data_IF_759829532704
#
_entry.id   IF_759829532704
#
_cell.length_a   1.000
_cell.length_b   1.000
_cell.length_c   1.000
_cell.angle_alpha   90.00
_cell.angle_beta   90.00
_cell.angle_gamma   90.00
#
_symmetry.space_group_name_H-M   'P 1'
#
loop_
_entity.id
_entity.type
_entity.pdbx_description
1 polymer ?
#
# COMPACT_ATOMS: atom_id res chain seq x y z
N UNK A 1 -20.05 1.23 -8.62
CA UNK A 1 -19.74 0.96 -7.33
C UNK A 1 -19.91 2.27 -6.78
N UNK A 2 -20.11 2.56 -5.46
CA UNK A 2 -20.21 3.87 -4.35
C UNK A 2 -18.47 4.21 -4.26
N UNK A 3 -17.99 5.40 -3.70
CA UNK A 3 -16.79 6.10 -3.74
C UNK A 3 -16.04 5.13 -2.62
N UNK A 4 -16.92 5.00 -1.60
CA UNK A 4 -16.46 3.74 -0.30
C UNK A 4 -16.03 2.49 -0.62
N UNK A 5 -17.05 2.22 -1.70
CA UNK A 5 -16.89 0.39 -1.97
C UNK A 5 -15.62 0.25 -3.11
N UNK A 6 -15.06 0.99 -3.70
CA UNK A 6 -14.14 0.96 -4.60
C UNK A 6 -12.84 1.43 -4.05
N UNK A 7 -12.96 2.04 -2.77
CA UNK A 7 -11.49 2.37 -2.12
C UNK A 7 -11.52 1.22 -1.14
N UNK A 8 -12.43 0.38 -0.43
CA UNK A 8 -12.39 -0.88 0.06
C UNK A 8 -11.83 -1.76 -0.84
N UNK A 9 -12.39 -1.80 -1.70
CA UNK A 9 -11.68 -3.13 -3.12
C UNK A 9 -10.15 -2.88 -3.16
N UNK A 10 -9.69 -1.19 -3.56
CA UNK A 10 -7.92 -1.07 -3.68
C UNK A 10 -7.34 -1.68 -2.30
N UNK A 11 -8.14 -1.07 -1.16
CA UNK A 11 -7.58 -1.60 -0.14
C UNK A 11 -7.11 -3.05 0.36
N UNK A 12 -8.03 -3.89 -0.09
CA UNK A 12 -7.83 -5.15 0.28
C UNK A 12 -6.84 -5.64 -1.11
N UNK A 13 -6.73 -5.28 -2.58
CA UNK A 13 -5.97 -5.27 -3.07
C UNK A 13 -4.50 -5.03 -2.85
N UNK A 14 -4.44 -3.59 -2.40
CA UNK A 14 -3.27 -3.27 -1.59
C UNK A 14 -2.25 -4.64 -0.56
N UNK A 15 -3.75 -4.82 0.54
CA UNK A 15 -3.54 -6.57 1.78
C UNK A 15 -2.50 -7.47 0.31
N UNK A 16 -3.55 -7.79 0.08
CA UNK A 16 -3.26 -8.99 -0.99
C UNK A 16 -1.93 -8.81 -1.60
N UNK A 17 -1.43 -7.83 -2.27
CA UNK A 17 -0.19 -7.03 -2.29
C UNK A 17 1.21 -7.14 -2.16
N UNK A 18 1.11 -6.87 -0.57
CA UNK A 18 1.78 -6.51 0.75
C UNK A 18 2.15 -8.47 1.00
N UNK A 19 1.28 -9.10 1.11
CA UNK A 19 1.28 -10.27 1.30
C UNK A 19 2.26 -11.35 0.68
N UNK A 20 2.25 -10.76 -0.75
CA UNK A 20 2.48 -11.70 -2.01
C UNK A 20 4.00 -11.07 -1.95
N UNK A 21 4.36 -9.69 -1.49
CA UNK A 21 5.67 -9.18 -1.46
C UNK A 21 6.59 -9.94 -0.12
N UNK A 22 5.67 -10.22 0.90
CA UNK A 22 6.18 -10.96 2.10
C UNK A 22 6.69 -12.17 1.67
N UNK A 23 5.71 -12.79 1.21
CA UNK A 23 6.47 -14.04 0.84
C UNK A 23 7.02 -14.65 -0.16
N UNK A 24 7.77 -13.76 -1.32
CA UNK A 24 8.55 -13.57 -2.10
C UNK A 24 9.88 -12.54 -1.80
N UNK A 25 9.79 -12.03 -0.77
CA UNK A 25 10.97 -11.46 -0.46
C UNK A 25 11.89 -12.51 0.50
N UNK A 26 11.06 -13.57 0.85
CA UNK A 26 11.92 -14.98 1.81
C UNK A 26 12.33 -15.99 0.72
N UNK A 27 11.89 -15.60 -0.41
CA UNK A 27 12.50 -16.79 -1.47
C UNK A 27 13.93 -16.39 -1.69
N UNK A 28 14.73 -17.88 -2.30
CA UNK A 28 15.90 -17.92 -3.06
C UNK A 28 16.09 -18.13 -4.58
N UNK A 29 15.23 -18.75 -5.58
CA UNK A 29 14.98 -18.95 -6.38
C UNK A 29 15.05 -18.04 -7.54
N UNK A 30 15.05 -18.23 -8.48
CA UNK A 30 15.88 -17.29 -9.77
C UNK A 30 14.59 -16.39 -10.32
N UNK A 31 12.91 -16.69 -10.09
CA UNK A 31 12.18 -15.77 -10.21
C UNK A 31 11.76 -15.12 -9.37
N UNK A 32 12.69 -15.14 -8.20
CA UNK A 32 11.99 -14.24 -6.70
C UNK A 32 12.34 -12.49 -7.55
N UNK A 33 13.59 -12.04 -8.41
CA UNK A 33 13.85 -10.76 -8.46
C UNK A 33 12.56 -10.93 -9.80
N UNK A 34 12.07 -11.04 -10.53
CA UNK A 34 11.07 -10.82 -11.50
C UNK A 34 9.93 -10.74 -11.27
N UNK A 35 9.75 -11.48 -9.78
CA UNK A 35 8.60 -11.27 -9.23
C UNK A 35 8.43 -10.25 -8.40
N UNK A 36 9.08 -9.71 -7.78
CA UNK A 36 9.54 -8.51 -6.61
C UNK A 36 9.41 -7.45 -7.48
N UNK A 37 10.03 -7.18 -8.61
CA UNK A 37 9.88 -6.20 -9.79
C UNK A 37 8.40 -5.75 -10.21
N UNK A 38 7.57 -6.84 -10.76
CA UNK A 38 5.94 -6.72 -11.05
C UNK A 38 5.67 -6.30 -9.27
N UNK A 39 5.89 -7.12 -8.48
CA UNK A 39 5.13 -6.98 -7.53
C UNK A 39 5.14 -5.50 -6.90
N UNK A 40 6.23 -4.28 -7.13
CA UNK A 40 6.51 -3.45 -7.01
C UNK A 40 5.91 -2.37 -7.90
N UNK A 41 5.88 -2.62 -8.89
CA UNK A 41 5.21 -1.88 -9.75
C UNK A 41 3.49 -2.07 -9.34
N UNK A 42 2.89 -3.18 -9.51
CA UNK A 42 1.46 -3.23 -8.74
C UNK A 42 1.56 -2.47 -7.49
N UNK A 43 1.83 -2.73 -6.44
CA UNK A 43 2.14 -1.93 -5.22
C UNK A 43 1.64 -0.14 -5.19
N UNK A 44 2.81 0.46 -6.63
CA UNK A 44 3.05 2.02 -6.84
C UNK A 44 1.41 2.32 -7.60
N UNK A 45 0.67 1.12 -8.43
CA UNK A 45 -0.14 1.32 -9.05
C UNK A 45 -1.66 1.41 -8.40
N UNK A 46 -1.70 0.41 -7.22
CA UNK A 46 -2.76 0.45 -6.25
C UNK A 46 -2.29 1.88 -5.89
N UNK A 47 -1.50 2.37 -4.77
CA UNK A 47 -1.46 3.51 -3.78
C UNK A 47 -1.86 4.75 -4.74
N UNK A 48 -1.46 5.13 -6.28
CA UNK A 48 -1.92 5.56 -7.31
C UNK A 48 -3.42 5.75 -6.91
N UNK A 49 -4.14 4.30 -7.31
CA UNK A 49 -5.36 4.21 -7.53
C UNK A 49 -6.37 4.60 -6.12
N UNK A 50 -6.08 4.31 -5.08
CA UNK A 50 -6.44 4.88 -3.90
C UNK A 50 -6.33 6.38 -3.42
N UNK A 51 -5.16 6.99 -3.91
CA UNK A 51 -5.17 8.31 -4.20
C UNK A 51 -6.16 8.94 -4.85
N UNK A 52 -6.58 8.67 -6.17
CA UNK A 52 -8.00 8.95 -6.83
C UNK A 52 -8.58 9.06 -6.66
N UNK A 53 -8.94 7.50 -6.24
CA UNK A 53 -10.68 6.93 -5.42
C UNK A 53 -10.87 7.76 -4.65
N UNK A 54 -9.59 8.16 -3.28
CA UNK A 54 -9.87 9.21 -2.19
C UNK A 54 -10.39 10.31 -2.22
N UNK A 55 -10.21 10.79 -3.25
CA UNK A 55 -10.61 12.71 -4.03
C UNK A 55 -12.33 12.12 -3.82
N UNK A 56 -13.33 11.32 -4.94
CA UNK A 56 -14.29 11.26 -4.86
C UNK A 56 -14.78 10.90 -3.83
N UNK A 57 -14.35 10.06 -2.44
CA UNK A 57 -14.44 9.88 -1.40
C UNK A 57 -14.54 10.93 -0.58
N UNK A 58 -13.68 11.97 -0.40
CA UNK A 58 -13.77 12.94 -0.02
C UNK A 58 -14.41 14.05 0.03
N UNK A 59 -15.13 13.87 -1.67
CA UNK A 59 -16.12 14.93 -1.81
C UNK A 59 -17.78 14.46 -1.57
N UNK A 60 -17.62 13.28 -1.25
CA UNK A 60 -18.65 12.35 -0.62
C UNK A 60 -19.01 12.80 0.67
N UNK A 61 -17.91 12.82 1.61
CA UNK A 61 -18.04 12.79 3.21
C UNK A 61 -17.82 14.40 3.69
N UNK A 62 -18.59 14.98 4.39
CA UNK A 62 -18.59 16.38 5.17
C UNK A 62 -17.46 15.94 5.95
N UNK A 63 -17.32 14.81 6.77
CA UNK A 63 -16.15 15.05 8.18
C UNK A 63 -15.00 15.08 7.09
N UNK A 64 -14.27 16.42 8.13
CA UNK A 64 -12.71 16.74 7.88
C UNK A 64 -12.06 16.24 8.52
N UNK A 65 -11.93 15.77 9.85
CA UNK A 65 -11.45 14.93 10.48
C UNK A 65 -10.39 13.97 10.01
N UNK A 66 -12.08 12.60 9.08
CA UNK A 66 -11.93 11.71 8.56
C UNK A 66 -11.00 12.04 6.99
N UNK A 67 -11.36 12.69 6.14
CA UNK A 67 -10.33 13.34 5.31
C UNK A 67 -8.81 13.88 5.46
N UNK A 68 -8.62 14.45 6.47
CA UNK A 68 -7.36 14.68 7.22
C UNK A 68 -6.86 13.35 7.77
N UNK A 69 -7.32 12.68 8.05
CA UNK A 69 -6.66 11.40 9.11
C UNK A 69 -6.37 10.19 8.00
N UNK A 70 -7.52 10.24 6.68
CA UNK A 70 -6.84 9.42 5.59
C UNK A 70 -5.49 10.03 4.90
N UNK A 71 -6.10 11.46 4.54
CA UNK A 71 -4.57 12.05 3.70
C UNK A 71 -3.09 11.61 4.49
N UNK A 72 -3.06 11.94 5.88
CA UNK A 72 -1.97 11.96 6.61
C UNK A 72 -1.23 10.40 6.41
N UNK A 73 -2.13 9.46 6.55
CA UNK A 73 -1.38 8.51 6.05
C UNK A 73 -1.45 7.60 4.97
N UNK A 74 -2.41 8.02 4.19
CA UNK A 74 -1.82 8.02 2.70
C UNK A 74 -0.47 8.24 2.10
N UNK A 75 -0.30 9.57 2.67
CA UNK A 75 1.19 10.07 2.36
C UNK A 75 2.24 9.25 3.22
N UNK A 76 1.94 8.83 4.52
CA UNK A 76 2.88 8.17 5.10
C UNK A 76 3.23 6.71 4.32
N UNK A 77 2.44 5.85 4.23
CA UNK A 77 2.53 4.76 2.53
C UNK A 77 3.44 5.05 1.38
N UNK A 78 3.06 6.10 1.03
CA UNK A 78 3.49 6.76 -0.17
C UNK A 78 4.88 7.10 0.08
N UNK A 79 5.22 7.76 1.20
CA UNK A 79 6.43 8.09 1.60
C UNK A 79 7.69 6.59 1.85
N UNK A 80 6.91 5.95 2.62
CA UNK A 80 7.60 4.83 2.58
C UNK A 80 7.66 3.98 1.72
N UNK A 81 6.99 3.73 0.62
CA UNK A 81 7.24 3.11 -0.53
C UNK A 81 7.96 3.69 -1.29
N UNK A 82 8.30 5.23 -1.19
CA UNK A 82 9.00 5.72 -2.47
C UNK A 82 10.55 5.51 -1.84
N UNK A 83 10.65 5.71 -0.37
CA UNK A 83 11.90 5.22 0.43
C UNK A 83 12.05 4.26 0.12
N UNK A 84 11.77 3.50 0.11
CA UNK A 84 11.78 1.36 -0.42
C UNK A 84 12.45 1.53 -1.52
N UNK A 85 11.20 2.15 -2.77
CA UNK A 85 12.06 1.74 -4.02
C UNK A 85 13.60 2.50 -4.63
N UNK A 86 13.71 4.00 -3.45
CA UNK A 86 14.97 4.66 -3.68
C UNK A 86 16.29 3.83 -3.12
N UNK A 87 15.95 3.45 -2.18
CA UNK A 87 17.03 2.86 -1.44
C UNK A 87 17.48 1.35 -2.44
N UNK A 88 16.83 0.63 -2.80
CA UNK A 88 16.66 -0.52 -3.12
C UNK A 88 15.68 -0.56 -5.21
N UNK A 89 16.68 -0.13 -5.55
CA UNK A 89 16.62 -0.06 -6.96
C UNK A 89 16.50 -1.64 -7.50
N UNK A 90 15.96 -2.01 -8.74
CA UNK A 90 15.22 -3.06 -9.58
C UNK A 90 16.36 -3.84 -9.64
N UNK A 91 17.25 -3.45 -10.37
CA UNK A 91 18.93 -3.69 -10.13
C UNK A 91 19.82 -4.47 -9.36
N UNK A 92 19.35 -3.99 -8.21
CA UNK A 92 20.13 -4.23 -6.73
C UNK A 92 19.24 -5.27 -5.96
N UNK A 93 18.18 -5.48 -6.03
CA UNK A 93 17.49 -6.71 -5.42
C UNK A 93 17.98 -7.90 -4.78
N UNK A 94 19.22 -8.22 -5.59
CA UNK A 94 19.79 -9.66 -5.29
C UNK A 94 20.82 -9.54 -4.32
N UNK A 95 21.25 -7.98 -4.36
CA UNK A 95 22.55 -7.60 -3.31
C UNK A 95 22.57 -7.62 -2.24
N UNK A 96 21.02 -7.63 -1.44
CA UNK A 96 21.07 -7.27 0.29
C UNK A 96 20.11 -7.52 0.61
N UNK A 97 19.99 -8.82 0.75
CA UNK A 97 19.06 -9.83 1.42
C UNK A 97 18.43 -9.20 2.89
N UNK A 98 19.50 -8.99 4.10
CA UNK A 98 18.97 -8.46 5.34
C UNK A 98 18.71 -7.11 5.23
N UNK A 99 19.30 -5.67 4.36
CA UNK A 99 18.57 -4.66 4.62
C UNK A 99 17.15 -4.27 3.91
N UNK A 100 17.37 -5.14 2.59
CA UNK A 100 16.13 -5.56 1.68
C UNK A 100 14.75 -6.20 2.91
N UNK A 101 15.18 -7.18 3.34
CA UNK A 101 14.03 -7.83 3.92
C UNK A 101 13.57 -6.37 5.26
N UNK A 102 14.39 -5.81 6.12
CA UNK A 102 14.27 -5.14 7.07
C UNK A 102 13.56 -3.67 6.29
N UNK A 103 13.40 -3.45 5.32
CA UNK A 103 12.82 -2.31 4.60
C UNK A 103 11.72 -2.71 3.68
N UNK A 104 11.36 -4.32 3.33
CA UNK A 104 10.49 -4.45 2.87
C UNK A 104 9.46 -4.76 4.46
N UNK A 105 9.83 -4.99 5.47
CA UNK A 105 9.28 -4.97 6.64
C UNK A 105 8.19 -3.59 7.00
N UNK A 106 9.17 -2.69 7.28
CA UNK A 106 9.05 -1.36 7.10
C UNK A 106 7.61 -0.88 6.43
N UNK A 107 8.03 -1.03 5.16
CA UNK A 107 6.56 -0.47 3.89
C UNK A 107 5.59 -1.49 4.41
N UNK A 108 5.72 -2.48 4.73
CA UNK A 108 4.72 -3.87 4.97
C UNK A 108 3.83 -2.89 6.53
N UNK A 109 4.46 -2.47 7.58
CA UNK A 109 4.15 -2.23 8.64
C UNK A 109 3.20 -1.02 8.60
N UNK A 110 4.01 0.00 8.13
CA UNK A 110 3.23 1.64 7.72
C UNK A 110 2.18 1.43 6.65
N UNK A 111 2.14 0.40 5.49
CA UNK A 111 0.98 -0.53 5.34
C UNK A 111 -0.08 -0.85 5.59
N UNK A 112 0.02 -1.50 6.65
CA UNK A 112 -0.51 -2.15 7.19
C UNK A 112 -1.55 -1.24 8.65
N UNK A 113 -0.81 -0.42 9.31
CA UNK A 113 -1.18 0.70 9.98
C UNK A 113 -2.52 1.86 9.28
N UNK A 114 -2.25 1.67 8.26
CA UNK A 114 -3.11 2.53 7.17
C UNK A 114 -4.63 1.55 6.78
N UNK A 115 -4.21 -0.06 6.46
CA UNK A 115 -5.04 -0.49 6.26
C UNK A 115 -6.28 -1.10 7.53
N UNK A 116 -5.71 -1.36 8.20
CA UNK A 116 -5.79 -1.66 9.56
C UNK A 116 -7.06 -0.20 10.43
N UNK A 117 -6.44 0.78 10.05
CA UNK A 117 -7.71 1.98 10.50
C UNK A 117 -8.29 2.54 9.29
N UNK A 118 -8.31 2.19 8.46
CA UNK A 118 -8.69 2.43 6.84
C UNK A 118 -9.95 1.57 6.70
N UNK A 119 -9.87 0.62 6.50
CA UNK A 119 -10.70 -0.31 6.48
C UNK A 119 -12.01 -0.20 7.29
N UNK A 120 -11.88 -0.38 8.74
CA UNK A 120 -13.00 -0.62 9.97
C UNK A 120 -13.90 1.54 10.01
N UNK A 121 -12.74 2.25 9.82
CA UNK A 121 -13.67 3.45 9.22
C UNK A 121 -14.58 3.89 8.24
N UNK A 122 -14.08 3.09 7.17
CA UNK A 122 -15.15 2.74 5.63
C UNK A 122 -15.90 2.24 5.99
N UNK A 123 -16.16 1.00 6.61
CA UNK A 123 -17.11 -0.05 6.93
C UNK A 123 -18.28 1.04 7.64
N UNK A 124 -17.91 1.92 8.94
CA UNK A 124 -18.87 2.53 8.86
C UNK A 124 -19.30 3.67 8.46
N UNK A 125 -18.84 4.24 7.76
CA UNK A 125 -19.05 5.17 6.97
C UNK A 125 -20.30 4.58 5.59
N UNK A 126 -20.09 3.34 5.35
CA UNK A 126 -20.76 2.61 3.99
C UNK A 126 -22.03 2.26 4.66
N UNK A 127 -22.21 2.31 6.08
CA UNK A 127 -23.31 1.80 6.92
C UNK A 127 -24.24 2.81 7.31
N UNK A 128 -23.54 4.17 7.64
CA UNK A 128 -24.38 5.02 7.68
C UNK A 128 -25.34 5.68 6.75
#
# INVERSE_FOLDING_TARGET
MDSIGTVLVLINQLEITLEKIEAISTREDEERKYELVQLRRSLAEIIGQITEASLQLFAAISDRSIEEGFRARLNDMRHAVALHQASFPASAIDQHSADYRASVMRVRNTNREFIDWAKPMLGRLKRS
#
